data_IF_408827594934
#
_entry.id   IF_408827594934
#
_cell.length_a   1.000
_cell.length_b   1.000
_cell.length_c   1.000
_cell.angle_alpha   90.00
_cell.angle_beta   90.00
_cell.angle_gamma   90.00
#
_symmetry.space_group_name_H-M   'P 1'
#
loop_
_entity.id
_entity.type
_entity.pdbx_description
1 polymer ?
#
# COMPACT_ATOMS: atom_id res chain seq x y z
N UNK A 1 -2.50 -26.30 17.74
CA UNK A 1 -3.25 -26.52 16.72
C UNK A 1 -2.73 -25.43 16.02
N UNK A 2 -1.73 -25.16 15.22
CA UNK A 2 -1.77 -23.76 14.79
C UNK A 2 -2.07 -24.17 13.24
N UNK A 3 -3.21 -24.16 12.91
CA UNK A 3 -3.68 -24.78 11.82
C UNK A 3 -2.98 -23.63 10.63
N UNK A 4 -1.68 -23.52 9.46
CA UNK A 4 -1.21 -23.04 8.43
C UNK A 4 -2.51 -22.12 7.95
N UNK A 5 -3.37 -21.39 8.22
CA UNK A 5 -4.27 -20.71 7.81
C UNK A 5 -3.84 -20.93 5.84
N UNK A 6 -4.92 -20.82 5.00
CA UNK A 6 -4.71 -20.81 3.56
C UNK A 6 -4.99 -19.52 3.03
N UNK A 7 -3.85 -18.64 3.43
CA UNK A 7 -4.36 -16.73 3.41
C UNK A 7 -5.12 -16.59 1.71
N UNK A 8 -5.25 -17.52 0.83
CA UNK A 8 -5.30 -17.33 -0.65
C UNK A 8 -7.07 -17.35 -0.51
N UNK A 9 -7.78 -17.59 0.52
CA UNK A 9 -9.49 -17.58 0.45
C UNK A 9 -9.90 -17.01 1.76
N UNK A 10 -9.12 -15.86 2.51
CA UNK A 10 -9.81 -15.58 3.70
C UNK A 10 -9.86 -13.50 2.88
N UNK A 11 -11.15 -13.60 3.34
CA UNK A 11 -11.65 -12.30 2.79
C UNK A 11 -11.49 -11.41 4.10
N UNK A 12 -11.36 -12.16 4.98
CA UNK A 12 -11.37 -10.64 6.23
C UNK A 12 -10.08 -9.82 6.70
N UNK A 13 -10.86 -8.53 6.44
CA UNK A 13 -9.59 -7.12 6.88
C UNK A 13 -10.61 -6.34 7.62
N UNK A 14 -9.49 -5.88 8.61
CA UNK A 14 -10.17 -4.07 8.88
C UNK A 14 -9.86 -3.49 8.61
N UNK A 15 -11.39 -2.88 8.51
CA UNK A 15 -11.39 -1.52 8.09
C UNK A 15 -10.54 0.01 8.28
N UNK A 16 -10.27 0.79 7.83
CA UNK A 16 -9.38 1.65 8.31
C UNK A 16 -10.20 3.02 7.76
N UNK A 17 -10.26 4.32 8.11
CA UNK A 17 -10.95 5.35 7.63
C UNK A 17 -11.88 5.86 8.59
N UNK A 18 -12.23 7.16 8.19
CA UNK A 18 -13.29 7.50 9.30
C UNK A 18 -14.63 7.48 9.08
N UNK A 19 -15.58 7.28 10.54
CA UNK A 19 -16.73 7.12 10.43
C UNK A 19 -17.71 7.94 9.28
N UNK A 20 -18.32 6.63 8.40
CA UNK A 20 -19.32 7.63 7.41
C UNK A 20 -18.38 8.49 6.40
N UNK A 21 -16.98 8.35 6.18
CA UNK A 21 -16.25 9.03 5.60
C UNK A 21 -15.70 7.91 4.22
N UNK A 22 -16.14 6.65 3.94
CA UNK A 22 -15.79 5.20 3.41
C UNK A 22 -14.64 4.76 4.03
N UNK A 23 -14.20 3.89 3.79
CA UNK A 23 -13.52 2.63 4.37
C UNK A 23 -12.48 2.11 3.33
N UNK A 24 -11.03 1.75 3.92
CA UNK A 24 -9.99 0.86 3.04
C UNK A 24 -10.10 -0.20 3.97
N UNK A 25 -10.04 -1.86 3.50
CA UNK A 25 -9.19 -2.56 4.48
C UNK A 25 -7.74 -3.02 4.23
N UNK A 26 -7.40 -3.69 5.27
CA UNK A 26 -6.03 -3.95 5.50
C UNK A 26 -6.47 -5.34 5.91
N UNK A 27 -6.05 -6.13 4.67
CA UNK A 27 -6.27 -7.70 4.70
C UNK A 27 -5.21 -8.51 5.73
N UNK A 28 -4.99 -9.50 6.05
CA UNK A 28 -4.00 -10.40 6.60
C UNK A 28 -2.98 -10.95 5.99
N UNK A 29 -3.26 -10.60 4.53
CA UNK A 29 -2.21 -10.58 3.55
C UNK A 29 -0.97 -9.35 2.96
N UNK A 30 -1.64 -8.71 3.92
CA UNK A 30 -0.77 -7.18 3.93
C UNK A 30 -1.53 -6.67 3.07
N UNK A 31 -2.17 -6.76 1.96
CA UNK A 31 -3.17 -5.75 0.86
C UNK A 31 -4.27 -4.75 1.68
N UNK A 32 -4.37 -3.72 0.95
CA UNK A 32 -5.13 -3.16 1.05
C UNK A 32 -6.41 -3.32 -0.01
N UNK A 33 -7.55 -3.79 0.40
CA UNK A 33 -8.27 -3.68 -0.52
C UNK A 33 -10.05 -3.29 0.28
N UNK A 34 -11.08 -3.20 -0.67
CA UNK A 34 -12.48 -3.55 -0.43
C UNK A 34 -12.44 -1.47 -0.38
N UNK A 35 -11.99 -1.04 -1.44
CA UNK A 35 -11.78 0.22 -1.44
C UNK A 35 -13.38 0.90 -1.61
N UNK A 36 -14.22 1.50 -0.49
CA UNK A 36 -15.38 2.04 -0.61
C UNK A 36 -15.39 3.40 -0.09
N UNK A 37 -14.92 4.45 -0.95
CA UNK A 37 -14.33 5.80 -0.75
C UNK A 37 -14.93 6.84 -1.41
N UNK A 38 -16.20 6.67 -2.34
CA UNK A 38 -16.77 7.61 -3.03
C UNK A 38 -17.43 6.89 -4.12
N UNK A 39 -19.02 6.74 -2.73
CA UNK A 39 -20.18 6.17 -3.35
C UNK A 39 -20.45 5.36 -4.91
N UNK A 40 -19.15 4.53 -5.04
CA UNK A 40 -19.20 3.73 -6.36
C UNK A 40 -19.18 2.17 -6.24
N UNK A 41 -19.18 1.86 -4.82
CA UNK A 41 -19.02 0.40 -4.13
C UNK A 41 -17.74 0.61 -4.44
N UNK A 42 -17.03 -0.96 -3.98
CA UNK A 42 -15.68 -1.35 -3.54
C UNK A 42 -14.98 -1.77 -4.90
N UNK A 43 -13.70 -0.83 -4.34
CA UNK A 43 -12.93 -1.11 -5.17
C UNK A 43 -11.68 -2.40 -5.10
N UNK A 44 -11.50 -3.23 -5.72
CA UNK A 44 -10.78 -4.03 -5.63
C UNK A 44 -11.24 -5.38 -4.85
N UNK A 45 -12.65 -5.41 -4.71
CA UNK A 45 -13.77 -6.39 -5.05
C UNK A 45 -13.23 -7.83 -5.71
N UNK A 46 -13.31 -9.10 -5.52
CA UNK A 46 -13.33 -10.26 -6.61
C UNK A 46 -14.53 -9.68 -7.55
N UNK A 47 -15.35 -9.29 -7.42
CA UNK A 47 -16.53 -8.88 -8.60
C UNK A 47 -15.74 -8.22 -9.28
N UNK A 48 -14.47 -6.94 -9.03
CA UNK A 48 -14.30 -6.22 -10.24
C UNK A 48 -12.84 -7.28 -10.91
N UNK A 49 -12.70 -8.44 -10.56
CA UNK A 49 -12.00 -8.96 -11.09
C UNK A 49 -12.96 -9.52 -12.27
N UNK A 50 -13.83 -10.04 -12.36
CA UNK A 50 -14.45 -10.35 -13.99
C UNK A 50 -14.54 -9.11 -14.83
N UNK A 51 -14.02 -7.88 -14.72
CA UNK A 51 -14.07 -6.87 -15.77
C UNK A 51 -12.77 -6.93 -16.67
N UNK A 52 -11.87 -8.02 -16.70
CA UNK A 52 -10.63 -8.57 -17.32
C UNK A 52 -10.14 -7.79 -17.43
N UNK A 53 -9.28 -6.56 -17.08
CA UNK A 53 -8.39 -5.50 -16.85
C UNK A 53 -7.08 -6.11 -15.62
N UNK A 54 -6.73 -7.00 -15.46
CA UNK A 54 -5.34 -7.53 -15.23
C UNK A 54 -4.34 -6.36 -14.43
N UNK A 55 -4.07 -5.55 -15.42
CA UNK A 55 -3.55 -3.96 -15.00
C UNK A 55 -4.32 -3.07 -14.11
N UNK A 56 -5.55 -3.08 -13.86
CA UNK A 56 -6.02 -2.04 -12.97
C UNK A 56 -5.63 -2.79 -11.46
N UNK A 57 -5.73 -4.23 -11.12
CA UNK A 57 -5.66 -4.56 -10.15
C UNK A 57 -4.73 -4.34 -9.11
N UNK A 58 -3.13 -4.12 -10.01
CA UNK A 58 -2.31 -3.94 -9.08
C UNK A 58 -2.46 -2.48 -8.59
N UNK A 59 -2.98 -1.84 -9.32
CA UNK A 59 -3.01 -0.29 -8.70
C UNK A 59 -3.51 -0.01 -7.85
N UNK A 60 -4.90 -0.42 -7.15
CA UNK A 60 -5.75 -0.27 -6.05
C UNK A 60 -5.11 -1.52 -4.41
N UNK A 61 -4.07 -2.23 -4.91
CA UNK A 61 -3.94 -2.76 -3.60
C UNK A 61 -2.96 -2.40 -3.04
N UNK A 62 -2.22 -1.41 -3.06
CA UNK A 62 -1.40 -0.79 -2.80
C UNK A 62 0.03 -1.34 -1.57
N UNK A 63 0.62 -2.20 -2.70
CA UNK A 63 1.38 -3.23 -1.76
C UNK A 63 2.68 -2.27 -1.76
N UNK A 64 2.81 -2.04 -0.16
CA UNK A 64 4.66 -1.85 0.21
C UNK A 64 5.58 -2.69 -0.44
N UNK A 65 6.82 -2.29 -0.67
CA UNK A 65 7.86 -2.55 -0.95
C UNK A 65 8.57 -2.37 0.26
N UNK A 66 10.00 -3.05 0.88
CA UNK A 66 10.94 -2.85 1.67
C UNK A 66 12.11 -3.32 0.93
N UNK A 67 13.34 -2.43 0.61
CA UNK A 67 14.64 -2.90 0.33
C UNK A 67 15.48 -2.44 1.81
N UNK A 68 16.32 -3.22 1.94
CA UNK A 68 17.38 -3.19 3.18
C UNK A 68 18.58 -3.75 2.50
N UNK A 69 19.43 -2.99 2.89
CA UNK A 69 21.31 -3.27 2.12
C UNK A 69 21.98 -3.34 3.59
N UNK A 70 22.75 -4.15 4.32
CA UNK A 70 23.79 -3.97 5.17
C UNK A 70 25.28 -3.71 4.62
N UNK A 71 25.95 -2.95 4.82
CA UNK A 71 27.38 -2.43 4.55
C UNK A 71 28.05 -3.73 4.19
N UNK A 72 28.62 -3.55 2.81
CA UNK A 72 29.00 -4.70 1.60
C UNK A 72 28.38 -6.16 1.35
N UNK A 73 26.91 -5.78 1.92
CA UNK A 73 26.02 -6.88 1.16
C UNK A 73 25.28 -6.11 -0.10
N UNK A 74 24.51 -7.61 -1.06
CA UNK A 74 23.67 -6.97 -1.79
C UNK A 74 22.41 -6.38 -1.21
N UNK A 75 21.55 -6.13 -1.92
CA UNK A 75 20.12 -5.52 -1.47
C UNK A 75 19.39 -6.84 -1.17
N UNK A 76 18.39 -6.39 -0.45
CA UNK A 76 17.25 -7.76 -0.53
C UNK A 76 16.06 -6.86 -0.51
N UNK A 77 15.16 -7.21 -1.29
CA UNK A 77 13.98 -6.33 -1.79
C UNK A 77 12.79 -7.46 -1.33
N UNK A 78 11.68 -7.22 -0.76
CA UNK A 78 10.35 -8.03 -0.21
C UNK A 78 9.64 -7.25 -0.31
N UNK A 79 8.11 -7.66 -1.27
CA UNK A 79 7.10 -7.45 -1.19
C UNK A 79 6.48 -7.19 0.26
N UNK A 80 5.61 -6.82 1.00
CA UNK A 80 5.17 -6.36 2.30
C UNK A 80 3.52 -6.93 2.09
N UNK A 81 3.61 -8.08 1.42
CA UNK A 81 2.19 -8.38 1.00
C UNK A 81 2.03 -9.75 0.44
N UNK A 82 1.49 -10.99 0.55
CA UNK A 82 0.97 -11.93 -0.20
C UNK A 82 -0.14 -11.60 -1.20
N UNK A 83 0.34 -12.18 -2.39
CA UNK A 83 -0.94 -11.91 -3.39
C UNK A 83 -1.97 -12.82 -3.49
N UNK A 84 -3.00 -12.73 -3.80
CA UNK A 84 -4.01 -13.87 -3.76
C UNK A 84 -3.70 -14.82 -5.17
N UNK A 85 -3.50 -14.19 -6.31
CA UNK A 85 -4.59 -14.23 -7.60
C UNK A 85 -3.39 -14.69 -8.82
N UNK A 86 -2.27 -13.97 -8.12
CA UNK A 86 -1.03 -13.80 -9.20
C UNK A 86 0.78 -14.24 -8.55
N UNK A 87 0.54 -14.82 -7.71
CA UNK A 87 1.92 -15.16 -6.92
C UNK A 87 2.83 -15.81 -7.90
N UNK A 88 2.30 -16.72 -8.45
CA UNK A 88 3.22 -18.02 -9.02
C UNK A 88 2.97 -16.76 -10.17
N UNK A 89 2.95 -16.50 -11.28
CA UNK A 89 2.49 -15.58 -12.22
C UNK A 89 3.88 -14.85 -12.04
N UNK A 90 3.67 -14.02 -10.94
CA UNK A 90 4.59 -12.67 -10.98
C UNK A 90 6.44 -13.18 -10.21
N UNK A 91 6.07 -14.45 -9.39
CA UNK A 91 7.06 -15.16 -9.27
C UNK A 91 8.21 -15.30 -10.12
N UNK A 92 7.40 -15.76 -11.26
CA UNK A 92 7.94 -16.63 -12.84
C UNK A 92 8.46 -14.82 -13.38
N UNK A 93 8.17 -14.06 -13.57
CA UNK A 93 8.31 -12.83 -14.47
C UNK A 93 9.72 -11.89 -13.52
N UNK A 94 9.13 -12.02 -12.11
CA UNK A 94 10.15 -11.05 -11.38
C UNK A 94 11.07 -11.97 -10.60
N UNK A 95 11.83 -13.25 -10.71
CA UNK A 95 11.80 -13.56 -9.29
C UNK A 95 12.85 -13.09 -8.61
N UNK A 96 13.38 -12.14 -8.57
CA UNK A 96 14.19 -11.12 -7.69
C UNK A 96 13.06 -10.15 -7.31
N UNK A 97 11.73 -9.84 -7.35
CA UNK A 97 10.74 -9.25 -6.93
C UNK A 97 10.05 -10.51 -5.45
N UNK A 98 10.57 -10.57 -4.79
CA UNK A 98 9.54 -11.93 -3.47
C UNK A 98 8.73 -11.27 -3.33
N UNK A 99 7.90 -12.03 -2.47
CA UNK A 99 7.27 -11.72 -1.32
C UNK A 99 7.61 -11.85 0.36
N UNK A 100 7.49 -11.22 0.75
CA UNK A 100 7.25 -11.57 2.77
C UNK A 100 7.00 -12.98 2.92
N UNK A 101 8.14 -13.53 3.73
CA UNK A 101 7.44 -15.23 3.90
C UNK A 101 6.50 -15.17 4.84
N UNK A 102 6.46 -14.35 5.67
CA UNK A 102 5.33 -14.66 6.80
C UNK A 102 4.74 -13.24 7.08
N UNK A 103 3.61 -13.48 7.42
CA UNK A 103 2.67 -12.42 7.84
C UNK A 103 1.78 -12.30 9.14
N UNK A 104 1.82 -11.60 10.37
CA UNK A 104 1.31 -11.47 11.46
C UNK A 104 0.82 -11.07 11.49
N UNK A 105 -1.15 -10.68 11.40
CA UNK A 105 -1.70 -9.94 11.25
C UNK A 105 -2.64 -9.77 12.70
N UNK A 106 -2.21 -8.79 13.36
CA UNK A 106 -3.61 -8.97 14.59
C UNK A 106 -3.97 -7.40 14.77
N UNK A 107 -5.14 -7.78 14.31
CA UNK A 107 -6.60 -6.81 14.02
C UNK A 107 -7.06 -6.08 15.56
N UNK A 108 -6.81 -5.25 15.78
CA UNK A 108 -7.43 -4.31 16.92
C UNK A 108 -7.94 -2.89 16.89
N UNK A 109 -9.25 -2.74 16.11
CA UNK A 109 -9.83 -1.69 16.18
C UNK A 109 -9.87 -0.70 16.89
N UNK A 110 -9.28 0.62 16.88
CA UNK A 110 -8.73 1.33 15.58
C UNK A 110 -7.50 1.01 15.09
N UNK A 111 -6.61 -0.09 15.45
CA UNK A 111 -5.39 -0.36 14.88
C UNK A 111 -5.34 -1.39 14.60
N UNK A 112 -4.86 -1.77 13.51
CA UNK A 112 -4.36 -3.29 12.90
C UNK A 112 -2.37 -3.52 12.98
N UNK A 113 -2.03 -4.26 13.55
CA UNK A 113 -0.45 -4.29 13.24
C UNK A 113 -0.32 -5.70 12.32
N UNK A 114 0.72 -5.49 11.51
CA UNK A 114 1.47 -6.50 10.88
C UNK A 114 3.21 -6.12 11.49
N UNK A 115 3.33 -7.87 11.54
CA UNK A 115 4.57 -8.12 11.51
C UNK A 115 5.13 -9.13 10.65
N UNK A 116 6.27 -8.23 10.05
CA UNK A 116 6.78 -9.30 8.15
C UNK A 116 8.18 -10.15 9.06
N UNK A 117 7.93 -11.27 8.52
CA UNK A 117 8.99 -12.24 9.05
C UNK A 117 9.87 -12.70 7.77
N UNK A 118 10.77 -12.75 7.38
CA UNK A 118 11.71 -13.12 6.15
C UNK A 118 12.94 -13.50 6.54
N UNK A 119 13.29 -14.68 6.45
CA UNK A 119 14.64 -15.58 6.76
C UNK A 119 16.09 -14.69 6.13
N UNK A 120 15.33 -13.79 4.85
CA UNK A 120 17.05 -13.17 3.72
C UNK A 120 16.53 -11.31 4.31
N UNK A 121 15.45 -11.28 4.63
CA UNK A 121 15.72 -9.62 5.21
C UNK A 121 16.52 -9.87 6.72
N UNK A 122 17.49 -8.58 6.39
CA UNK A 122 18.31 -8.41 7.29
C UNK A 122 17.66 -7.50 8.64
N UNK A 123 16.63 -7.29 8.61
CA UNK A 123 16.15 -6.46 9.47
C UNK A 123 14.65 -6.68 10.11
N UNK A 124 14.45 -6.05 11.14
CA UNK A 124 12.79 -6.85 11.42
C UNK A 124 12.02 -5.77 11.12
N UNK A 125 11.06 -5.58 10.77
CA UNK A 125 10.04 -4.98 10.17
C UNK A 125 8.60 -5.11 10.98
N UNK A 126 7.93 -3.91 11.43
CA UNK A 126 6.70 -3.95 11.62
C UNK A 126 5.70 -2.81 10.61
N UNK A 127 4.26 -2.90 10.61
CA UNK A 127 3.82 -1.93 10.46
C UNK A 127 2.21 -1.79 11.23
N UNK A 128 2.10 -0.68 11.13
CA UNK A 128 1.05 -0.02 12.37
C UNK A 128 -0.21 0.36 11.34
N UNK A 129 -1.34 0.47 11.35
CA UNK A 129 -2.48 0.61 10.37
C UNK A 129 -3.63 1.52 11.21
N UNK A 130 -3.46 2.57 11.22
CA UNK A 130 -4.55 3.14 12.49
C UNK A 130 -5.35 4.03 11.56
N UNK A 131 -6.40 4.03 11.89
CA UNK A 131 -8.07 5.16 11.92
C UNK A 131 -8.05 6.08 13.26
N UNK A 132 -7.95 7.12 12.66
CA UNK A 132 -8.49 8.20 13.30
C UNK A 132 -9.65 8.11 14.50
N UNK A 133 -9.57 7.00 14.84
CA UNK A 133 -11.26 6.98 16.09
C UNK A 133 -10.88 6.84 17.60
N UNK A 134 -11.37 7.76 17.96
CA UNK A 134 -11.50 8.52 18.89
C UNK A 134 -12.82 8.88 19.63
N UNK A 135 -13.18 8.07 20.61
CA UNK A 135 -14.75 7.98 21.27
C UNK A 135 -14.96 9.23 21.92
N UNK A 136 -16.02 9.77 20.90
CA UNK A 136 -16.75 11.07 21.74
C UNK A 136 -15.92 12.11 21.14
N UNK A 137 -15.08 12.44 20.48
CA UNK A 137 -14.29 13.46 19.32
C UNK A 137 -15.05 13.06 18.07
N UNK A 138 -16.34 13.15 17.75
CA UNK A 138 -16.81 13.16 16.36
C UNK A 138 -15.95 13.39 15.23
N UNK A 139 -15.23 15.13 15.12
CA UNK A 139 -14.55 15.21 14.08
C UNK A 139 -13.56 14.50 13.74
N UNK A 140 -12.80 14.19 14.75
CA UNK A 140 -11.61 13.18 14.33
C UNK A 140 -12.03 11.95 13.93
N UNK A 141 -13.07 11.63 14.78
CA UNK A 141 -13.48 9.86 14.28
C UNK A 141 -14.17 9.96 12.74
N UNK A 142 -14.48 11.24 11.98
CA UNK A 142 -15.25 11.15 10.77
C UNK A 142 -13.94 11.75 9.80
N UNK A 143 -12.58 12.02 10.15
CA UNK A 143 -11.91 12.19 9.01
C UNK A 143 -11.56 11.22 8.74
N UNK A 144 -12.03 12.12 7.37
CA UNK A 144 -11.26 10.64 5.48
C UNK A 144 -10.16 10.30 5.70
N UNK A 145 -9.66 9.38 6.41
CA UNK A 145 -8.22 8.62 6.38
C UNK A 145 -7.78 8.20 7.34
N UNK A 146 -6.67 7.30 7.19
CA UNK A 146 -6.10 6.08 8.10
C UNK A 146 -4.23 6.78 8.32
N UNK A 147 -3.82 6.06 8.86
CA UNK A 147 -1.91 6.20 9.14
C UNK A 147 -1.79 4.76 9.05
N UNK A 148 -0.21 4.78 8.68
CA UNK A 148 0.32 4.43 8.06
C UNK A 148 1.95 3.99 9.37
N UNK A 149 2.52 3.64 10.07
CA UNK A 149 3.80 3.65 10.61
C UNK A 149 4.39 2.35 10.43
N UNK A 150 5.71 2.71 9.64
CA UNK A 150 6.73 1.56 9.79
C UNK A 150 7.67 1.57 11.08
N UNK A 151 7.66 0.37 11.69
CA UNK A 151 8.56 0.61 12.42
C UNK A 151 9.97 -0.95 11.68
N UNK A 152 10.91 -0.21 11.85
CA UNK A 152 12.37 -0.92 11.25
C UNK A 152 13.30 -0.84 12.04
N UNK A 153 13.97 -2.22 12.75
CA UNK A 153 14.64 -2.73 13.75
C UNK A 153 15.99 -3.12 13.15
N UNK A 154 17.43 -2.64 12.85
CA UNK A 154 18.35 -3.48 12.60
C UNK A 154 19.00 -4.15 13.91
N UNK A 155 19.01 -5.60 14.05
CA UNK A 155 19.17 -6.66 14.92
C UNK A 155 20.80 -6.94 14.67
N UNK A 156 21.23 -6.39 13.68
CA UNK A 156 22.80 -6.38 13.57
C UNK A 156 23.62 -5.27 14.18
N UNK A 157 25.13 -5.44 14.15
CA UNK A 157 26.27 -4.28 14.14
C UNK A 157 26.53 -3.35 13.67
N UNK A 158 25.74 -3.87 12.48
CA UNK A 158 26.11 -3.07 10.75
C UNK A 158 25.24 -2.42 10.55
N UNK A 159 25.52 -1.15 9.58
CA UNK A 159 25.09 -0.51 8.83
C UNK A 159 23.63 -0.24 8.29
N UNK A 160 22.99 -0.22 7.90
CA UNK A 160 21.66 -1.00 7.82
C UNK A 160 20.87 0.32 6.83
N UNK A 161 21.13 0.41 5.31
CA UNK A 161 20.02 1.33 4.38
C UNK A 161 19.13 1.02 4.42
N UNK A 162 17.79 1.53 4.42
CA UNK A 162 16.79 0.42 4.28
C UNK A 162 16.10 2.17 3.74
N UNK A 163 14.86 1.19 2.47
CA UNK A 163 14.11 2.08 2.04
C UNK A 163 12.67 1.09 1.79
N UNK A 164 11.64 2.40 2.10
CA UNK A 164 10.08 1.74 1.44
C UNK A 164 9.13 2.81 0.83
N UNK A 165 9.34 1.57 -0.28
CA UNK A 165 7.93 2.42 -1.64
C UNK A 165 6.83 2.05 -1.24
N UNK A 166 6.11 2.75 -1.28
CA UNK A 166 4.36 3.18 -1.25
C UNK A 166 4.38 3.24 -3.05
N UNK A 167 3.39 2.48 -3.38
CA UNK A 167 2.87 2.54 -4.99
C UNK A 167 0.88 2.47 -4.74
N UNK A 168 0.54 4.09 -5.42
CA UNK A 168 -1.06 4.33 -5.78
C UNK A 168 -0.99 4.79 -6.90
N UNK A 169 -1.91 4.68 -7.66
CA UNK A 169 -2.78 4.90 -9.10
C UNK A 169 -3.30 5.78 -8.59
N UNK A 170 -3.90 6.83 -8.92
CA UNK A 170 -4.32 8.00 -8.86
C UNK A 170 -5.91 7.31 -8.82
N UNK A 171 -6.94 7.07 -7.91
CA UNK A 171 -8.25 6.49 -8.48
C UNK A 171 -9.21 7.89 -8.37
N UNK A 172 -9.02 9.15 -8.56
CA UNK A 172 -10.16 10.04 -8.71
C UNK A 172 -10.92 9.76 -9.83
N UNK A 173 -11.96 9.82 -10.02
CA UNK A 173 -13.13 10.00 -11.18
C UNK A 173 -12.76 8.84 -11.63
N UNK A 174 -13.03 7.71 -11.43
CA UNK A 174 -12.45 6.64 -12.05
C UNK A 174 -13.19 6.06 -13.08
N UNK A 175 -12.74 5.66 -14.39
CA UNK A 175 -13.30 5.31 -15.46
C UNK A 175 -12.89 6.54 -16.66
N UNK A 176 -12.42 8.11 -15.94
CA UNK A 176 -12.15 8.89 -17.01
C UNK A 176 -10.84 8.68 -17.82
N UNK A 177 -10.82 9.11 -18.85
CA UNK A 177 -9.14 9.10 -19.50
C UNK A 177 -8.20 9.20 -18.54
N UNK A 178 -6.89 8.69 -18.77
CA UNK A 178 -5.29 9.06 -17.74
C UNK A 178 -5.50 10.60 -17.83
N UNK A 179 -5.88 11.06 -19.41
CA UNK A 179 -5.26 12.69 -19.78
C UNK A 179 -6.01 13.97 -18.85
N UNK A 180 -7.04 13.10 -18.35
CA UNK A 180 -7.63 14.07 -17.03
C UNK A 180 -7.19 13.85 -15.71
N UNK A 181 -6.08 13.10 -15.38
CA UNK A 181 -5.58 12.75 -14.18
C UNK A 181 -4.49 13.76 -14.00
N UNK A 182 -4.52 14.03 -12.82
CA UNK A 182 -3.64 15.20 -12.57
C UNK A 182 -2.65 14.30 -11.00
N UNK A 183 -1.47 14.71 -10.86
CA UNK A 183 -1.07 14.66 -9.51
C UNK A 183 0.08 15.76 -8.97
N UNK A 184 -0.43 16.51 -7.93
CA UNK A 184 0.14 17.79 -7.85
C UNK A 184 0.76 16.92 -6.64
N UNK A 185 2.39 17.33 -6.56
CA UNK A 185 3.46 17.11 -5.83
C UNK A 185 3.56 18.42 -4.77
N UNK A 186 3.75 18.38 -3.26
CA UNK A 186 4.15 19.43 -2.37
C UNK A 186 4.92 18.45 -1.36
N UNK A 187 6.64 19.36 -1.30
CA UNK A 187 7.02 18.41 -0.66
C UNK A 187 8.42 19.43 0.33
N UNK A 188 8.40 19.13 1.23
CA UNK A 188 9.53 19.59 2.38
C UNK A 188 10.57 18.89 2.78
N UNK A 189 11.13 19.65 3.41
CA UNK A 189 12.08 18.88 4.41
C UNK A 189 11.67 17.36 5.18
N UNK A 190 12.04 16.32 4.70
CA UNK A 190 11.20 15.49 5.86
C UNK A 190 9.62 15.09 5.47
N UNK A 191 9.63 15.33 4.58
CA UNK A 191 8.00 15.74 4.15
C UNK A 191 7.48 15.07 2.74
N UNK A 192 6.52 14.49 1.76
CA UNK A 192 6.32 14.98 0.45
C UNK A 192 4.69 14.41 1.34
N UNK A 193 4.32 15.33 -0.02
CA UNK A 193 2.65 14.94 -0.33
C UNK A 193 2.26 14.96 -1.76
N UNK A 194 1.33 13.97 -2.18
CA UNK A 194 1.09 13.66 -3.39
C UNK A 194 -0.63 13.84 -3.33
N UNK A 195 -1.43 15.07 -3.99
CA UNK A 195 -2.44 15.18 -4.16
C UNK A 195 -3.02 14.54 -5.49
N UNK A 196 -4.34 13.90 -5.46
CA UNK A 196 -4.59 13.21 -6.67
C UNK A 196 -5.71 13.71 -6.96
N UNK A 197 -6.25 14.61 -8.47
CA UNK A 197 -7.08 15.09 -8.85
C UNK A 197 -7.63 14.47 -10.28
N UNK A 198 -8.71 15.19 -10.26
CA UNK A 198 -9.13 15.28 -11.73
C UNK A 198 -9.66 16.31 -12.64
N UNK A 199 -9.13 16.26 -13.68
CA UNK A 199 -10.12 18.10 -14.39
C UNK A 199 -10.98 17.70 -15.06
N UNK A 200 -11.28 16.61 -15.39
CA UNK A 200 -12.94 15.67 -16.17
C UNK A 200 -13.82 16.43 -15.76
N UNK A 201 -14.59 17.29 -16.34
CA UNK A 201 -15.43 17.80 -16.67
C UNK A 201 -17.09 16.94 -16.34
N UNK A 202 -17.07 15.85 -16.82
CA UNK A 202 -17.86 14.67 -16.93
C UNK A 202 -18.39 14.29 -15.22
N UNK A 203 -19.36 14.45 -15.07
CA UNK A 203 -19.82 14.18 -13.50
C UNK A 203 -19.80 12.86 -12.97
N UNK A 204 -18.96 12.60 -12.64
CA UNK A 204 -19.06 11.28 -11.64
C UNK A 204 -18.33 11.09 -10.59
N UNK A 205 -19.15 9.79 -9.91
CA UNK A 205 -19.58 9.41 -8.51
C UNK A 205 -18.12 9.52 -7.63
N UNK A 206 -16.89 9.11 -8.41
CA UNK A 206 -15.89 9.41 -7.86
C UNK A 206 -14.90 10.31 -8.00
N UNK A 207 -15.83 12.00 -8.07
CA UNK A 207 -14.76 13.33 -8.44
C UNK A 207 -14.61 13.44 -7.00
N UNK A 208 -13.53 13.98 -6.61
CA UNK A 208 -12.97 14.41 -5.39
C UNK A 208 -11.18 14.49 -5.86
N UNK A 209 -10.77 14.50 -4.50
CA UNK A 209 -9.73 14.75 -4.21
C UNK A 209 -8.99 13.70 -3.47
N UNK A 210 -8.15 13.02 -3.52
CA UNK A 210 -6.95 11.84 -2.59
C UNK A 210 -5.71 12.85 -2.33
N UNK A 211 -5.46 12.43 -0.83
CA UNK A 211 -3.96 12.92 -0.84
C UNK A 211 -3.15 11.56 -0.31
N UNK A 212 -1.90 11.66 -0.40
CA UNK A 212 -1.20 10.77 0.24
C UNK A 212 0.14 11.55 0.85
N UNK A 213 0.44 11.53 1.68
CA UNK A 213 1.31 12.39 2.07
C UNK A 213 2.40 10.91 3.34
N UNK A 214 3.56 11.60 3.00
CA UNK A 214 5.00 10.63 3.27
C UNK A 214 5.87 11.33 4.87
N UNK A 215 6.37 10.56 5.78
CA UNK A 215 7.05 11.63 6.88
C UNK A 215 8.43 10.44 6.69
N UNK A 216 9.13 11.30 6.82
CA UNK A 216 11.32 10.35 7.20
C UNK A 216 12.16 10.69 6.64
N UNK A 217 13.03 10.18 7.18
CA UNK A 217 14.18 11.21 7.20
C UNK A 217 14.45 11.54 5.91
N UNK A 218 14.53 10.79 4.82
CA UNK A 218 14.51 10.93 3.39
C UNK A 218 13.24 10.60 2.62
N UNK A 219 12.91 11.39 1.83
CA UNK A 219 11.54 11.31 0.91
C UNK A 219 11.91 11.44 -0.67
N UNK A 220 11.68 10.38 -1.42
CA UNK A 220 11.41 10.43 -2.65
C UNK A 220 10.44 10.33 -3.06
N UNK A 221 10.53 10.11 -4.55
CA UNK A 221 9.00 10.48 -5.39
C UNK A 221 9.10 10.25 -6.71
N UNK A 222 8.22 9.58 -7.61
CA UNK A 222 7.41 9.12 -8.58
C UNK A 222 6.78 9.63 -9.01
N UNK A 223 6.72 10.99 -9.61
CA UNK A 223 4.66 10.59 -10.19
C UNK A 223 4.75 10.86 -12.19
N UNK A 224 4.60 9.55 -12.16
CA UNK A 224 4.80 8.52 -13.36
C UNK A 224 3.25 8.47 -13.79
N UNK A 225 3.32 8.16 -15.43
CA UNK A 225 2.06 7.52 -16.17
C UNK A 225 2.46 5.86 -16.36
N UNK A 226 1.78 5.33 -15.65
CA UNK A 226 1.23 3.94 -16.04
C UNK A 226 2.73 2.70 -15.69
N UNK A 227 2.64 1.58 -16.22
CA UNK A 227 2.97 0.03 -16.32
C UNK A 227 4.86 -0.02 -16.18
N UNK A 228 5.50 1.66 -17.02
CA UNK A 228 6.95 0.82 -16.77
C UNK A 228 7.15 1.41 -15.50
N UNK A 229 6.70 2.31 -14.84
CA UNK A 229 7.10 2.42 -13.75
C UNK A 229 7.83 1.44 -12.71
N UNK A 230 6.91 0.68 -12.42
CA UNK A 230 7.44 -0.53 -11.18
C UNK A 230 8.68 -1.21 -11.64
N UNK A 231 9.11 -1.61 -13.42
CA UNK A 231 10.39 -1.82 -13.45
C UNK A 231 11.50 -0.93 -12.64
N UNK A 232 11.57 0.14 -13.14
CA UNK A 232 12.11 1.04 -12.84
C UNK A 232 12.65 1.44 -12.19
N UNK A 233 11.52 1.99 -11.10
CA UNK A 233 11.42 2.11 -9.48
C UNK A 233 12.26 0.88 -8.39
N UNK A 234 11.89 -0.30 -8.84
CA UNK A 234 12.45 -1.56 -8.33
C UNK A 234 13.93 -1.44 -9.02
N UNK A 235 14.37 -1.11 -10.16
CA UNK A 235 15.40 -1.44 -10.27
C UNK A 235 16.32 -0.43 -9.76
N UNK A 236 15.79 0.98 -9.35
CA UNK A 236 16.57 1.92 -8.88
C UNK A 236 16.61 1.38 -7.29
N UNK A 237 15.69 1.05 -6.73
CA UNK A 237 15.71 0.16 -5.06
C UNK A 237 16.70 -0.95 -5.40
N UNK A 238 17.55 -1.53 -5.90
CA UNK A 238 18.52 -2.37 -6.15
C UNK A 238 19.56 -1.92 -6.56
N UNK A 239 19.91 -0.58 -7.02
CA UNK A 239 20.74 0.17 -7.57
C UNK A 239 21.63 0.46 -6.48
#
# INVERSE_FOLDING_TARGET
MEGTLDYRWQKNGMALGGIGAGSVEICQNGELREWDICNMGKWGSPDVRKQKKLYDYDAHVLPFTVRAKLAGKEPVVRRLCHDRDNGEFRSLMYSWYKEIEKIRWNPNFPVCRLQYEDSGLPIKIEAEFASPFVPGQEALAGTPGFYVTFTITNPSDQEAEVSILGKLKNPVNRGTEQRCLRNQLTSEKGCAQIVMKSDSKKPNASNGSLAWSVSADEVSWILGQQAGILGNSITEMKA
#
